data_IF_602937690618
#
_entry.id   IF_602937690618
#
_cell.length_a   1.000
_cell.length_b   1.000
_cell.length_c   1.000
_cell.angle_alpha   90.00
_cell.angle_beta   90.00
_cell.angle_gamma   90.00
#
_symmetry.space_group_name_H-M   'P 1'
#
loop_
_entity.id
_entity.type
_entity.pdbx_description
1 polymer ?
#
# COMPACT_ATOMS: atom_id res chain seq x y z
N UNK A 1 -6.55 26.52 -61.08
CA UNK A 1 -6.78 26.97 -59.68
C UNK A 1 -5.76 26.56 -59.03
N UNK A 2 -5.13 27.40 -58.84
CA UNK A 2 -4.32 27.11 -57.20
C UNK A 2 -4.36 27.72 -56.20
N UNK A 3 -4.43 26.73 -55.10
CA UNK A 3 -5.00 27.48 -53.60
C UNK A 3 -3.50 26.88 -52.92
N UNK A 4 -3.23 27.41 -52.75
CA UNK A 4 -1.76 27.67 -51.80
C UNK A 4 -2.37 27.70 -50.37
N UNK A 5 -2.09 27.11 -49.57
CA UNK A 5 -2.14 26.92 -48.27
C UNK A 5 -1.10 26.95 -47.56
N UNK A 6 -1.22 28.37 -46.40
CA UNK A 6 -0.09 28.73 -45.58
C UNK A 6 0.17 27.93 -44.61
N UNK A 7 1.70 27.41 -44.52
CA UNK A 7 2.31 26.71 -43.32
C UNK A 7 2.52 28.37 -41.71
N UNK A 8 1.77 27.96 -40.98
CA UNK A 8 1.78 28.46 -39.82
C UNK A 8 2.91 28.31 -38.58
N UNK A 9 4.01 28.49 -38.58
CA UNK A 9 5.21 28.26 -38.25
C UNK A 9 4.91 28.73 -36.69
N UNK A 10 4.43 27.55 -35.59
CA UNK A 10 3.94 28.43 -33.98
C UNK A 10 5.49 28.44 -33.60
N UNK A 11 6.16 29.28 -32.53
CA UNK A 11 7.57 29.33 -32.41
C UNK A 11 6.72 29.75 -30.70
N UNK A 12 7.10 28.14 -30.37
CA UNK A 12 7.51 28.20 -28.77
C UNK A 12 8.37 28.52 -28.21
N UNK A 13 8.00 29.81 -27.34
CA UNK A 13 9.23 30.44 -26.25
C UNK A 13 9.09 29.83 -24.89
N UNK A 14 10.87 29.26 -25.24
CA UNK A 14 11.01 28.76 -23.50
C UNK A 14 11.14 30.15 -22.38
N UNK A 15 10.13 29.97 -21.66
CA UNK A 15 10.62 31.15 -20.52
C UNK A 15 11.27 30.54 -19.28
N UNK A 16 12.84 31.11 -19.54
CA UNK A 16 13.79 30.23 -18.39
C UNK A 16 13.48 31.42 -17.24
N UNK A 17 13.29 31.07 -15.99
CA UNK A 17 13.36 31.77 -14.89
C UNK A 17 14.16 31.18 -14.16
N UNK A 18 15.36 31.86 -14.26
CA UNK A 18 16.51 32.10 -13.24
C UNK A 18 16.01 32.03 -11.72
N UNK A 19 16.09 31.29 -10.67
CA UNK A 19 15.77 31.65 -9.47
C UNK A 19 17.42 32.08 -8.78
N UNK A 20 17.23 33.29 -8.24
CA UNK A 20 18.69 33.58 -7.74
C UNK A 20 18.48 32.84 -6.08
N UNK A 21 20.01 32.61 -5.83
CA UNK A 21 20.27 32.14 -4.72
C UNK A 21 20.94 33.06 -3.52
N UNK A 22 20.00 33.42 -2.46
CA UNK A 22 20.12 34.44 -1.56
C UNK A 22 20.72 33.62 -0.33
N UNK A 23 22.03 33.22 -0.01
CA UNK A 23 22.77 32.84 0.85
C UNK A 23 22.84 33.61 1.81
N UNK A 24 22.31 33.74 3.23
CA UNK A 24 22.15 34.40 4.13
C UNK A 24 23.05 33.53 5.45
N UNK A 25 24.15 33.67 5.46
CA UNK A 25 24.67 33.31 6.59
C UNK A 25 24.64 33.78 7.98
N UNK A 26 24.09 33.49 8.79
CA UNK A 26 24.09 33.58 10.65
C UNK A 26 24.53 32.72 11.43
N UNK A 27 26.00 33.22 11.55
CA UNK A 27 26.64 32.50 12.83
C UNK A 27 25.72 33.24 14.14
N UNK A 28 25.52 32.18 14.88
CA UNK A 28 25.00 32.46 16.38
C UNK A 28 25.96 31.39 16.95
N UNK A 29 26.93 31.65 17.74
CA UNK A 29 27.77 30.64 18.77
C UNK A 29 26.57 30.65 19.94
N UNK A 30 26.54 29.43 20.68
CA UNK A 30 25.54 28.64 21.14
C UNK A 30 26.36 27.81 22.38
N UNK A 31 26.94 28.06 23.30
CA UNK A 31 27.58 26.95 24.16
C UNK A 31 27.28 25.51 24.65
N UNK A 32 27.63 24.91 24.25
CA UNK A 32 27.27 23.42 24.96
C UNK A 32 27.47 23.65 26.30
N UNK A 33 26.31 22.88 26.55
CA UNK A 33 26.48 22.11 28.39
C UNK A 33 26.19 21.09 28.27
N UNK A 34 27.30 20.32 28.58
CA UNK A 34 27.21 19.41 28.90
C UNK A 34 26.16 18.43 30.27
N UNK A 35 24.76 18.49 30.04
CA UNK A 35 24.03 17.70 30.66
C UNK A 35 24.46 16.08 31.19
N UNK A 36 25.53 15.62 32.36
CA UNK A 36 25.82 14.77 33.04
C UNK A 36 24.37 13.82 33.42
N UNK A 37 24.00 13.68 32.72
CA UNK A 37 22.69 12.02 33.08
C UNK A 37 23.11 10.85 33.69
N UNK A 38 23.54 11.39 35.63
CA UNK A 38 23.78 10.13 35.95
C UNK A 38 22.35 8.95 36.28
N UNK A 39 22.41 7.67 35.49
CA UNK A 39 22.03 6.61 35.66
C UNK A 39 21.46 6.24 36.95
N UNK A 40 20.62 6.29 37.30
CA UNK A 40 20.21 5.80 39.01
C UNK A 40 19.47 4.55 38.12
N UNK A 41 20.35 3.04 38.55
CA UNK A 41 19.78 1.93 38.78
C UNK A 41 19.16 1.71 39.83
N UNK A 42 17.58 2.15 39.86
CA UNK A 42 16.31 1.53 41.12
C UNK A 42 16.59 -0.14 40.24
N UNK A 43 16.77 -0.99 41.10
CA UNK A 43 16.38 -2.41 41.08
C UNK A 43 14.96 -2.54 41.90
N UNK A 44 13.88 -2.80 41.43
CA UNK A 44 12.47 -2.94 41.50
C UNK A 44 12.99 -4.68 41.39
N UNK A 45 12.85 -5.23 42.92
CA UNK A 45 12.76 -6.44 43.18
C UNK A 45 11.11 -6.83 43.35
N UNK A 46 10.62 -7.40 41.97
CA UNK A 46 9.02 -7.65 42.24
C UNK A 46 9.00 -9.30 42.73
N UNK A 47 8.47 -9.13 43.73
CA UNK A 47 7.78 -10.45 43.99
C UNK A 47 7.27 -11.63 42.94
N UNK A 48 7.16 -12.90 42.39
CA UNK A 48 6.97 -13.38 42.14
C UNK A 48 5.09 -13.90 42.41
N UNK A 49 4.45 -13.52 42.26
CA UNK A 49 2.78 -13.51 42.81
C UNK A 49 2.87 -14.92 41.63
N UNK A 50 2.57 -15.61 41.90
CA UNK A 50 2.32 -16.94 40.41
C UNK A 50 0.69 -16.67 40.94
N UNK A 51 -0.08 -15.85 40.02
CA UNK A 51 -1.30 -15.90 39.31
C UNK A 51 -1.36 -16.66 38.44
N UNK A 52 -1.80 -17.82 37.97
CA UNK A 52 -2.18 -18.60 36.85
C UNK A 52 -3.47 -17.73 35.97
N UNK A 53 -2.52 -17.07 35.16
CA UNK A 53 -3.43 -16.33 34.07
C UNK A 53 -3.84 -17.76 33.30
N UNK A 54 -4.78 -17.89 33.33
CA UNK A 54 -5.78 -19.32 32.08
C UNK A 54 -4.97 -18.50 30.63
N UNK A 55 -4.13 -18.89 30.17
CA UNK A 55 -4.23 -18.47 28.64
C UNK A 55 -5.06 -17.88 27.89
N UNK A 56 -5.77 -17.20 27.69
CA UNK A 56 -6.18 -17.02 26.51
C UNK A 56 -5.54 -17.20 25.30
N UNK A 57 -5.75 -18.39 24.41
CA UNK A 57 -4.85 -19.02 23.78
C UNK A 57 -4.91 -18.12 22.47
N UNK A 58 -3.61 -17.45 21.93
CA UNK A 58 -3.94 -16.83 21.42
C UNK A 58 -4.15 -17.45 20.03
N UNK A 59 -5.45 -17.01 19.03
CA UNK A 59 -6.04 -18.01 18.06
C UNK A 59 -5.33 -17.60 16.58
N UNK A 60 -4.56 -16.58 16.83
CA UNK A 60 -3.26 -16.76 15.73
C UNK A 60 -2.75 -17.97 15.12
N UNK A 61 -2.75 -19.45 16.04
CA UNK A 61 -2.07 -20.57 15.24
C UNK A 61 -3.13 -21.41 15.02
N UNK A 62 -4.63 -21.38 15.25
CA UNK A 62 -6.17 -21.60 14.92
C UNK A 62 -6.12 -21.01 13.86
N UNK A 63 -5.53 -19.42 13.10
CA UNK A 63 -6.27 -19.15 11.90
C UNK A 63 -5.28 -19.72 11.16
N UNK A 64 -4.19 -20.20 11.04
CA UNK A 64 -3.62 -20.55 9.93
C UNK A 64 -3.80 -22.21 9.94
N UNK A 65 -4.80 -23.33 10.56
CA UNK A 65 -4.73 -23.80 10.94
C UNK A 65 -6.43 -24.77 9.69
N UNK A 66 -6.81 -23.65 10.36
CA UNK A 66 -7.85 -23.32 9.06
C UNK A 66 -8.12 -23.02 7.59
N UNK A 67 -6.66 -22.62 7.20
CA UNK A 67 -6.53 -22.70 5.46
C UNK A 67 -6.54 -23.95 4.99
N UNK A 68 -7.08 -25.17 5.27
CA UNK A 68 -7.14 -26.44 4.71
C UNK A 68 -8.60 -26.37 3.91
N UNK A 69 -8.92 -25.46 4.07
CA UNK A 69 -9.85 -25.39 2.67
C UNK A 69 -10.15 -23.89 2.76
N UNK A 70 -10.20 -23.23 1.93
CA UNK A 70 -9.67 -21.84 1.58
C UNK A 70 -11.11 -21.92 0.41
N UNK A 71 -11.60 -22.49 0.13
CA UNK A 71 -13.22 -22.46 -1.03
C UNK A 71 -13.62 -22.30 0.19
N UNK A 72 -14.21 -20.55 0.18
CA UNK A 72 -15.72 -20.46 0.60
C UNK A 72 -15.68 -18.79 1.54
N UNK A 73 -14.22 -18.54 1.76
CA UNK A 73 -14.17 -17.52 2.92
C UNK A 73 -14.02 -16.33 1.57
N UNK A 74 -15.05 -15.43 2.44
CA UNK A 74 -14.99 -14.18 1.98
C UNK A 74 -14.99 -12.55 2.41
N UNK A 75 -15.01 -11.93 2.30
CA UNK A 75 -15.04 -10.00 2.86
C UNK A 75 -15.68 -9.24 2.06
N UNK A 76 -15.60 -8.31 2.44
CA UNK A 76 -16.03 -6.82 1.39
C UNK A 76 -15.21 -5.79 2.64
N UNK A 77 -15.12 -4.76 2.12
CA UNK A 77 -14.04 -3.26 2.31
C UNK A 77 -14.20 -2.55 1.05
N UNK A 78 -13.19 -1.62 1.78
CA UNK A 78 -12.95 -0.66 0.86
C UNK A 78 -11.51 -1.29 0.22
N UNK A 79 -11.42 -0.70 -1.15
CA UNK A 79 -10.51 -1.24 -2.09
C UNK A 79 -10.25 0.04 -2.96
N UNK A 80 -8.65 0.75 -3.14
CA UNK A 80 -8.65 1.03 -4.31
C UNK A 80 -7.52 0.23 -5.16
N UNK A 81 -6.66 1.06 -5.71
CA UNK A 81 -5.53 0.57 -6.94
C UNK A 81 -4.41 1.60 -7.27
N UNK A 82 -3.45 0.44 -7.78
CA UNK A 82 -1.66 1.37 -7.88
C UNK A 82 -1.28 0.41 -8.68
N UNK A 83 -0.50 1.45 -9.68
CA UNK A 83 0.11 1.58 -11.03
C UNK A 83 1.92 1.89 -10.75
N UNK A 84 2.66 1.74 -11.82
CA UNK A 84 3.99 1.80 -11.88
C UNK A 84 4.91 2.18 -11.03
N UNK A 85 3.75 3.96 -10.39
CA UNK A 85 4.58 4.86 -9.50
C UNK A 85 4.78 3.63 -8.50
N UNK A 86 3.79 2.69 -7.96
CA UNK A 86 4.02 2.03 -6.31
C UNK A 86 5.53 1.47 -6.44
N UNK A 87 6.38 0.78 -7.66
CA UNK A 87 7.76 0.52 -7.84
C UNK A 87 7.45 -0.41 -8.59
N UNK A 88 8.70 -1.26 -8.90
CA UNK A 88 9.12 -2.41 -9.90
C UNK A 88 8.85 -3.76 -9.36
N UNK A 89 8.78 -3.62 -8.10
CA UNK A 89 8.46 -5.17 -7.57
C UNK A 89 7.87 -5.08 -6.52
N UNK A 90 7.03 -6.17 -6.61
CA UNK A 90 5.92 -6.77 -5.36
C UNK A 90 6.49 -7.64 -4.30
N UNK A 91 5.86 -7.15 -3.17
CA UNK A 91 6.35 -8.11 -1.89
C UNK A 91 6.90 -9.65 -2.19
N UNK A 92 6.00 -10.18 -3.38
CA UNK A 92 6.44 -11.73 -3.49
C UNK A 92 8.04 -11.91 -4.38
N UNK A 93 8.25 -10.21 -4.20
CA UNK A 93 9.86 -10.40 -5.11
C UNK A 93 9.61 -10.66 -6.77
N UNK A 94 8.09 -10.86 -7.36
CA UNK A 94 8.08 -10.41 -8.84
C UNK A 94 8.28 -9.06 -9.20
N UNK A 95 8.87 -8.81 -10.70
CA UNK A 95 8.38 -7.78 -11.37
C UNK A 95 7.05 -7.37 -11.16
N UNK A 96 6.70 -6.26 -11.09
CA UNK A 96 5.41 -5.59 -10.69
C UNK A 96 5.00 -5.15 -11.99
N UNK A 97 3.78 -5.56 -12.71
CA UNK A 97 2.77 -5.16 -14.31
C UNK A 97 1.71 -4.75 -13.31
N UNK A 98 1.65 -3.34 -13.42
CA UNK A 98 0.04 -2.92 -13.38
C UNK A 98 -0.82 -3.84 -14.33
N UNK A 99 -0.57 -4.07 -15.64
CA UNK A 99 -1.58 -4.58 -16.37
C UNK A 99 -2.17 -6.05 -16.30
N UNK A 100 -1.51 -7.08 -14.92
CA UNK A 100 -1.64 -8.12 -14.68
C UNK A 100 -2.66 -8.28 -13.52
N UNK A 101 -3.88 -9.31 -13.75
CA UNK A 101 -4.54 -9.09 -12.95
C UNK A 101 -4.57 -9.80 -11.40
N UNK A 102 -3.98 -8.78 -10.47
CA UNK A 102 -3.53 -9.02 -9.27
C UNK A 102 -3.53 -8.10 -8.34
N UNK A 103 -3.36 -8.14 -6.99
CA UNK A 103 -3.91 -7.53 -6.01
C UNK A 103 -2.70 -7.75 -4.71
N UNK A 104 -2.54 -6.51 -3.96
CA UNK A 104 -1.96 -6.60 -2.42
C UNK A 104 -2.63 -6.99 -1.67
N UNK A 105 -2.64 -7.45 -0.48
CA UNK A 105 -3.17 -8.02 1.31
C UNK A 105 -2.71 -8.49 2.02
N UNK A 106 -2.70 -7.84 3.27
CA UNK A 106 -2.46 -7.13 4.26
C UNK A 106 -1.50 -9.23 4.81
N UNK A 107 -2.18 -9.94 4.50
CA UNK A 107 -2.17 -11.33 5.42
C UNK A 107 -2.02 -12.21 4.49
N UNK A 108 -3.05 -12.07 3.55
CA UNK A 108 -3.48 -13.42 2.31
C UNK A 108 -2.21 -13.92 2.23
N UNK A 109 -1.83 -15.59 1.61
CA UNK A 109 -0.97 -15.94 1.33
C UNK A 109 -0.37 -15.55 -0.17
N UNK A 110 0.73 -15.33 -0.94
CA UNK A 110 0.87 -15.16 -1.95
C UNK A 110 0.45 -16.25 -3.01
N UNK A 111 0.03 -15.87 -4.02
CA UNK A 111 -0.84 -16.95 -5.06
C UNK A 111 -1.97 -17.07 -4.37
N UNK A 112 -2.48 -16.68 -3.69
CA UNK A 112 -4.28 -17.38 -3.26
C UNK A 112 -4.59 -16.28 -4.32
N UNK A 113 -5.82 -16.79 -4.77
CA UNK A 113 -6.66 -16.30 -5.71
C UNK A 113 -8.03 -15.61 -5.45
N UNK A 114 -8.35 -14.51 -5.85
CA UNK A 114 -9.71 -13.99 -4.94
C UNK A 114 -10.40 -13.42 -6.04
N UNK A 115 -11.69 -14.21 -6.16
CA UNK A 115 -12.91 -13.27 -7.38
C UNK A 115 -13.51 -11.99 -6.27
N UNK A 116 -12.61 -10.68 -7.13
CA UNK A 116 -13.39 -9.72 -6.51
C UNK A 116 -14.12 -8.77 -7.38
N UNK A 117 -15.19 -8.40 -6.19
CA UNK A 117 -16.35 -8.06 -7.35
C UNK A 117 -16.54 -6.62 -7.19
N UNK A 118 -16.94 -5.77 -8.09
CA UNK A 118 -17.32 -4.18 -7.84
C UNK A 118 -18.61 -3.65 -8.36
N UNK A 119 -19.95 -3.45 -8.00
CA UNK A 119 -20.67 -2.50 -8.65
C UNK A 119 -21.36 -3.74 -9.71
N UNK A 120 -21.10 -5.10 -9.15
CA UNK A 120 -21.87 -6.51 -10.08
C UNK A 120 -20.58 -6.54 -11.17
N UNK A 121 -19.59 -6.31 -11.04
CA UNK A 121 -18.31 -6.74 -12.19
C UNK A 121 -17.43 -7.41 -11.09
N UNK A 122 -16.79 -8.37 -11.80
CA UNK A 122 -15.74 -9.50 -11.41
C UNK A 122 -14.91 -9.82 -11.77
N UNK A 123 -13.73 -9.79 -11.52
CA UNK A 123 -12.27 -10.24 -11.75
C UNK A 123 -11.94 -10.63 -11.07
N UNK A 124 -10.98 -12.32 -11.32
CA UNK A 124 -10.26 -12.87 -10.27
C UNK A 124 -8.86 -12.72 -10.36
N UNK A 125 -8.03 -12.25 -9.44
CA UNK A 125 -6.83 -11.28 -9.17
C UNK A 125 -6.04 -12.51 -8.25
N UNK A 126 -4.80 -12.73 -8.03
CA UNK A 126 -3.34 -13.27 -7.50
C UNK A 126 -3.32 -12.71 -6.62
N UNK A 127 -2.77 -12.85 -5.12
CA UNK A 127 -2.20 -11.55 -4.34
C UNK A 127 -0.68 -12.35 -4.79
N UNK A 128 0.12 -11.24 -4.83
CA UNK A 128 1.65 -10.70 -4.92
C UNK A 128 2.06 -10.14 -4.70
N UNK A 129 1.53 -9.52 -3.45
CA UNK A 129 1.51 -7.84 -3.05
C UNK A 129 0.98 -7.78 -1.50
N UNK A 130 1.64 -6.71 -0.78
CA UNK A 130 1.37 -6.67 0.49
C UNK A 130 1.09 -5.10 0.68
N UNK A 131 0.15 -4.88 1.42
CA UNK A 131 -0.98 -3.74 1.58
C UNK A 131 -2.28 -3.96 1.75
N UNK A 132 -3.27 -3.11 1.97
CA UNK A 132 -3.36 -1.55 1.72
C UNK A 132 -2.67 -1.21 3.51
N UNK A 133 -1.96 -0.86 3.43
CA UNK A 133 -1.51 -0.14 4.94
C UNK A 133 -2.14 0.63 5.39
N UNK A 134 -3.34 1.46 4.90
CA UNK A 134 -4.12 2.39 4.79
C UNK A 134 -5.26 2.04 5.35
N UNK A 135 -5.96 2.74 6.64
CA UNK A 135 -7.03 2.20 7.64
C UNK A 135 -8.19 2.36 6.75
N UNK A 136 -8.84 1.10 7.13
CA UNK A 136 -10.06 0.80 6.42
C UNK A 136 -9.96 0.36 4.87
N UNK A 137 -9.46 0.23 4.48
CA UNK A 137 -9.26 -0.44 3.19
C UNK A 137 -8.55 -1.89 3.52
N UNK A 138 -9.06 -2.51 2.59
CA UNK A 138 -8.92 -4.21 2.99
C UNK A 138 -8.18 -4.62 1.50
N UNK A 139 -7.83 -4.19 0.65
CA UNK A 139 -7.30 -4.58 -1.01
C UNK A 139 -6.66 -3.81 -1.79
N UNK A 140 -5.62 -3.53 -2.43
CA UNK A 140 -5.32 -2.61 -3.48
C UNK A 140 -5.15 -3.40 -4.30
N UNK A 141 -5.99 -3.18 -5.67
CA UNK A 141 -5.75 -3.67 -7.07
C UNK A 141 -4.62 -3.30 -7.79
N UNK A 142 -4.23 -3.69 -9.00
CA UNK A 142 -3.62 -3.30 -10.21
C UNK A 142 -4.24 -2.59 -11.20
N UNK A 143 -3.45 -2.18 -11.66
CA UNK A 143 -4.63 -0.61 -12.78
C UNK A 143 -5.08 -1.89 -13.68
N UNK A 144 -4.81 -3.20 -14.37
CA UNK A 144 -5.40 -3.61 -14.91
C UNK A 144 -6.45 -4.36 -14.11
N UNK A 145 -6.72 -5.03 -12.85
CA UNK A 145 -8.10 -5.40 -12.25
C UNK A 145 -8.79 -4.64 -11.74
N UNK A 146 -8.18 -3.18 -11.72
CA UNK A 146 -8.78 -2.39 -10.79
C UNK A 146 -9.84 -1.23 -12.11
N UNK A 147 -9.42 -1.97 -13.73
CA UNK A 147 -10.04 -1.55 -14.90
C UNK A 147 -11.05 -2.23 -15.18
N UNK A 148 -10.73 -4.03 -15.04
CA UNK A 148 -11.95 -4.90 -15.11
C UNK A 148 -13.13 -5.04 -14.22
N UNK A 149 -12.84 -4.05 -13.12
CA UNK A 149 -14.63 -4.00 -12.16
C UNK A 149 -14.71 -2.75 -12.15
N UNK A 150 -14.49 -2.06 -13.36
CA UNK A 150 -14.95 -0.59 -13.11
C UNK A 150 -14.50 0.36 -11.77
N UNK A 151 -13.22 0.29 -11.00
CA UNK A 151 -13.34 0.80 -10.04
C UNK A 151 -12.32 1.95 -10.37
N UNK A 152 -11.71 2.02 -11.64
CA UNK A 152 -11.03 3.59 -11.83
C UNK A 152 -11.54 4.45 -12.03
N UNK A 153 -12.17 4.99 -12.35
CA UNK A 153 -12.94 5.97 -12.19
C UNK A 153 -13.56 6.62 -10.83
N UNK A 154 -13.22 5.62 -10.01
CA UNK A 154 -14.09 6.20 -8.30
C UNK A 154 -12.90 6.01 -7.50
N UNK A 155 -11.44 5.46 -8.21
CA UNK A 155 -10.37 5.61 -7.58
C UNK A 155 -10.33 4.77 -6.03
N UNK A 156 -11.25 4.68 -5.52
CA UNK A 156 -11.00 3.61 -4.36
C UNK A 156 -12.94 3.48 -4.45
N UNK A 157 -13.28 2.06 -3.83
CA UNK A 157 -14.78 1.88 -4.07
C UNK A 157 -14.65 0.27 -3.09
N UNK A 158 -16.24 0.11 -2.73
CA UNK A 158 -16.51 -1.08 -2.16
C UNK A 158 -16.37 -2.52 -2.83
N UNK A 159 -15.89 -3.32 -2.39
CA UNK A 159 -15.50 -4.55 -2.92
C UNK A 159 -15.93 -5.95 -1.88
N UNK A 160 -16.25 -6.78 -2.79
CA UNK A 160 -16.67 -8.42 -2.16
C UNK A 160 -15.29 -8.81 -2.61
N UNK A 161 -15.00 -9.54 -1.94
CA UNK A 161 -13.64 -10.87 -2.29
C UNK A 161 -13.87 -12.16 -1.76
N UNK A 162 -13.56 -12.86 -2.38
CA UNK A 162 -14.07 -14.27 -2.41
C UNK A 162 -12.85 -15.33 -2.75
N UNK A 163 -12.28 -16.02 -2.15
CA UNK A 163 -11.71 -16.86 -1.83
C UNK A 163 -11.63 -17.66 -3.43
N UNK A 164 -10.76 -18.26 -3.98
CA UNK A 164 -11.28 -19.29 -5.09
C UNK A 164 -10.47 -20.65 -5.38
N UNK A 165 -9.00 -20.12 -5.20
CA UNK A 165 -7.98 -20.93 -4.70
C UNK A 165 -6.98 -20.45 -3.94
#
# INVERSE_FOLDING_TARGET
MLNTNMLATGSVTRSRTAFALIAATLLVGGSVTEASAKSRHHRHHHHHAHHAAKAAGSDWRNANASMGSTSGHSFSGMASYYGNESGSRTASGQRFNQNAMTAAHRSLPFGTKLRVTHRGQSVVVTINDRGPFIKGRVLDLSTGAARAVGLTGAGVGRVTAEVVS
#
